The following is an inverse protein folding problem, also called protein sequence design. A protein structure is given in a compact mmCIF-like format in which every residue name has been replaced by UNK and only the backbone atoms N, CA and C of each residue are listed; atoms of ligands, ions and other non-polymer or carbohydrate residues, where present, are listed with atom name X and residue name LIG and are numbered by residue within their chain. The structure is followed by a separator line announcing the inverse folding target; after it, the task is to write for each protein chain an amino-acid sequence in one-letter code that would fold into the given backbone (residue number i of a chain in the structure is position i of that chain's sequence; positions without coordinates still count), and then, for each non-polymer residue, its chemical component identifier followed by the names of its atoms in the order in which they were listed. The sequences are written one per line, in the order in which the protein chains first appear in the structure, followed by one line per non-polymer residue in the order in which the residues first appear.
data_IF_118335268841
#
_entry.id   IF_118335268841
#
_cell.length_a   1.000
_cell.length_b   1.000
_cell.length_c   1.000
_cell.angle_alpha   90.00
_cell.angle_beta   90.00
_cell.angle_gamma   90.00
#
_symmetry.space_group_name_H-M   'P 1'
#
loop_
_entity.id
_entity.type
_entity.pdbx_description
1 polymer ?
#
# COMPACT_ATOMS: atom_id res chain seq x y z
N UNK A 1 -5.29 -9.62 9.42
CA UNK A 1 -4.10 -8.58 10.31
C UNK A 1 -3.73 -9.16 10.68
N UNK A 2 -2.67 -8.75 11.20
CA UNK A 2 -1.35 -9.38 12.88
C UNK A 2 -1.97 -8.61 14.05
N UNK A 3 -3.25 -8.26 14.60
CA UNK A 3 -3.76 -7.69 15.90
C UNK A 3 -5.38 -7.66 15.09
N UNK A 4 -6.23 -7.95 16.03
CA UNK A 4 -6.98 -7.70 16.45
C UNK A 4 -7.49 -6.57 16.02
N UNK A 5 -8.61 -6.29 15.36
CA UNK A 5 -9.43 -4.57 15.82
C UNK A 5 -10.48 -4.62 15.97
N UNK A 6 -11.09 -3.74 16.21
CA UNK A 6 -12.29 -3.25 16.96
C UNK A 6 -13.44 -3.87 16.34
N UNK A 7 -14.32 -4.74 16.75
CA UNK A 7 -15.32 -5.50 16.36
C UNK A 7 -16.72 -4.14 15.21
N UNK A 8 -16.84 -4.56 14.44
CA UNK A 8 -17.87 -3.68 13.46
C UNK A 8 -18.60 -5.43 13.25
N UNK A 9 -19.95 -5.01 12.75
CA UNK A 9 -20.44 -6.09 12.11
C UNK A 9 -20.56 -5.94 10.96
N UNK A 10 -19.95 -5.46 10.26
CA UNK A 10 -19.51 -5.20 8.53
C UNK A 10 -17.92 -5.82 8.53
N UNK A 11 -17.20 -6.60 9.57
CA UNK A 11 -16.14 -6.36 9.83
C UNK A 11 -15.82 -7.82 9.98
N UNK A 12 -15.39 -9.13 8.98
CA UNK A 12 -14.59 -10.08 9.31
C UNK A 12 -12.80 -9.43 9.57
N UNK A 13 -12.09 -9.90 10.71
CA UNK A 13 -11.00 -9.24 11.27
C UNK A 13 -10.25 -10.97 11.51
N UNK A 14 -9.91 -11.52 10.34
CA UNK A 14 -8.90 -12.93 10.52
C UNK A 14 -7.74 -12.43 11.20
N UNK A 15 -7.10 -13.09 12.20
CA UNK A 15 -5.88 -12.65 12.71
C UNK A 15 -4.97 -13.55 12.16
N UNK A 16 -3.71 -13.44 11.45
CA UNK A 16 -3.16 -14.46 10.17
C UNK A 16 -1.78 -13.95 10.93
N UNK A 17 -1.13 -15.11 10.84
CA UNK A 17 0.51 -14.91 10.31
C UNK A 17 0.96 -15.02 9.05
N UNK A 18 1.07 -13.89 8.52
CA UNK A 18 1.85 -13.75 7.38
C UNK A 18 2.76 -14.60 6.23
N UNK A 19 3.57 -15.69 7.51
CA UNK A 19 4.82 -16.57 7.27
C UNK A 19 3.71 -17.78 6.57
N UNK A 20 2.64 -17.64 6.96
CA UNK A 20 1.62 -19.07 6.43
C UNK A 20 0.72 -18.82 6.28
N UNK A 21 0.20 -18.19 5.57
CA UNK A 21 -1.21 -17.89 5.04
C UNK A 21 -1.99 -19.34 4.83
N UNK A 22 -2.99 -19.37 5.22
CA UNK A 22 -3.83 -20.45 5.02
C UNK A 22 -4.23 -20.21 3.81
N UNK A 23 -4.57 -20.96 2.62
CA UNK A 23 -4.45 -21.43 1.31
C UNK A 23 -6.03 -21.50 0.75
N UNK A 24 -6.74 -22.20 2.05
CA UNK A 24 -8.44 -22.65 1.50
C UNK A 24 -9.19 -22.01 2.52
N UNK A 25 -8.84 -20.76 3.57
CA UNK A 25 -9.43 -20.15 4.12
C UNK A 25 -10.66 -19.57 3.56
N UNK A 26 -11.74 -19.46 3.32
CA UNK A 26 -13.47 -18.83 3.09
C UNK A 26 -13.05 -17.46 2.96
N UNK A 27 -12.60 -16.71 3.80
CA UNK A 27 -12.24 -15.54 3.78
C UNK A 27 -11.36 -14.55 2.54
N UNK A 28 -11.00 -15.52 1.75
CA UNK A 28 -10.56 -15.31 0.17
C UNK A 28 -11.09 -15.14 -0.72
N UNK A 29 -12.42 -15.36 -0.67
CA UNK A 29 -13.77 -15.10 -1.62
C UNK A 29 -13.67 -13.74 -1.55
N UNK A 30 -13.36 -12.98 -2.19
CA UNK A 30 -13.66 -11.47 -1.90
C UNK A 30 -13.58 -11.07 -3.34
N UNK A 31 -14.41 -9.94 -3.81
CA UNK A 31 -14.23 -9.69 -5.27
C UNK A 31 -13.49 -8.55 -5.76
N UNK A 32 -12.51 -7.86 -4.34
CA UNK A 32 -11.81 -6.85 -4.71
C UNK A 32 -10.69 -6.62 -3.44
N UNK A 33 -9.79 -6.86 -3.47
CA UNK A 33 -8.41 -6.25 -2.40
C UNK A 33 -8.35 -5.26 -2.32
N UNK A 34 -8.14 -4.37 -0.78
CA UNK A 34 -7.36 -3.14 -0.98
C UNK A 34 -6.28 -3.27 0.05
N UNK A 35 -5.19 -3.56 -0.64
CA UNK A 35 -4.01 -3.59 0.14
C UNK A 35 -3.09 -2.23 0.71
N UNK A 36 -3.05 -2.11 1.69
CA UNK A 36 -2.46 -1.18 2.39
C UNK A 36 -1.08 -2.06 3.28
N UNK A 37 -0.65 -2.94 3.13
CA UNK A 37 0.41 -3.72 4.05
C UNK A 37 2.07 -3.03 3.46
N UNK A 38 2.56 -2.83 4.15
CA UNK A 38 4.21 -1.94 4.11
C UNK A 38 4.28 -1.56 5.61
N UNK A 39 5.68 -1.83 5.09
CA UNK A 39 6.69 -0.84 6.56
C UNK A 39 7.72 -0.12 6.28
N UNK A 40 8.76 0.27 6.80
CA UNK A 40 9.89 1.07 6.82
C UNK A 40 11.36 0.26 7.16
N UNK A 41 12.49 0.29 6.05
CA UNK A 41 13.60 -0.46 6.23
C UNK A 41 13.85 -0.44 7.99
N UNK A 42 13.47 1.17 8.10
CA UNK A 42 13.99 0.87 10.09
C UNK A 42 12.72 0.49 10.78
N UNK A 43 11.72 0.48 10.48
CA UNK A 43 11.10 -0.50 11.44
C UNK A 43 10.92 -2.01 11.21
N UNK A 44 10.89 -2.38 9.42
CA UNK A 44 11.56 -4.00 9.48
C UNK A 44 12.86 -4.09 10.13
N UNK A 45 13.64 -3.26 10.30
CA UNK A 45 15.17 -3.70 10.81
C UNK A 45 16.07 -4.25 9.71
N UNK A 46 16.08 -4.75 8.71
CA UNK A 46 16.86 -4.81 7.45
C UNK A 46 16.23 -4.98 6.29
N UNK A 47 16.71 -5.03 5.19
CA UNK A 47 16.41 -5.17 3.80
C UNK A 47 15.35 -6.27 3.47
N UNK A 48 15.75 -7.09 4.00
CA UNK A 48 15.40 -8.68 3.75
C UNK A 48 13.63 -8.36 4.64
N UNK A 49 13.62 -8.01 5.62
CA UNK A 49 12.34 -8.31 6.28
C UNK A 49 11.64 -7.05 6.07
N UNK A 50 11.92 -6.19 5.15
CA UNK A 50 11.56 -4.77 4.52
C UNK A 50 11.08 -5.64 3.22
N UNK A 51 11.57 -6.45 2.31
CA UNK A 51 11.06 -6.73 1.19
C UNK A 51 10.00 -7.51 1.54
N UNK A 52 10.22 -8.64 2.74
CA UNK A 52 9.09 -9.80 2.78
C UNK A 52 7.91 -9.05 2.94
N UNK A 53 7.38 -7.91 3.96
CA UNK A 53 6.13 -6.90 3.99
C UNK A 53 6.29 -6.60 2.84
N UNK A 54 7.04 -5.77 1.89
CA UNK A 54 6.45 -4.57 1.21
C UNK A 54 6.56 -5.21 0.10
N UNK A 55 6.47 -6.84 -0.39
CA UNK A 55 6.76 -7.14 -1.76
C UNK A 55 5.88 -9.07 -1.60
N UNK A 56 6.83 -9.74 -0.28
CA UNK A 56 6.52 -10.96 -0.87
C UNK A 56 5.40 -11.25 -0.21
N UNK A 57 4.79 -10.37 0.93
CA UNK A 57 3.61 -10.80 1.54
C UNK A 57 2.21 -10.31 0.56
N UNK A 58 2.73 -9.01 -0.32
CA UNK A 58 1.86 -8.66 -0.87
C UNK A 58 1.50 -9.43 -2.15
N UNK A 59 2.17 -10.03 -2.76
CA UNK A 59 2.41 -11.26 -3.85
C UNK A 59 1.71 -12.30 -3.34
N UNK A 60 1.69 -12.61 -1.81
CA UNK A 60 0.90 -14.14 -1.72
C UNK A 60 -0.42 -13.62 -1.24
N UNK A 61 -1.15 -12.06 -0.75
CA UNK A 61 -2.34 -12.01 -0.32
C UNK A 61 -2.87 -12.33 -2.31
N UNK A 62 -2.14 -11.47 -2.43
CA UNK A 62 -3.03 -10.98 -3.82
C UNK A 62 -2.66 -12.53 -4.67
N UNK A 63 -1.76 -13.12 -4.80
CA UNK A 63 -2.26 -14.84 -5.72
C UNK A 63 -3.07 -15.71 -4.77
N UNK A 64 -3.56 -15.50 -3.57
CA UNK A 64 -4.26 -15.88 -2.77
C UNK A 64 -5.92 -15.60 -3.06
N UNK A 65 -5.80 -14.24 -3.30
CA UNK A 65 -7.11 -13.61 -3.68
C UNK A 65 -7.56 -13.73 -5.00
N UNK A 66 -6.58 -13.46 -5.75
CA UNK A 66 -6.69 -13.84 -7.65
C UNK A 66 -7.17 -15.23 -7.89
N UNK A 67 -7.12 -16.17 -6.93
CA UNK A 67 -7.22 -17.80 -7.25
C UNK A 67 -8.45 -18.30 -6.34
N UNK A 68 -9.05 -17.41 -6.13
CA UNK A 68 -10.67 -17.28 -4.62
C UNK A 68 -11.39 -16.25 -5.84
N UNK A 69 -11.28 -15.91 -7.01
CA UNK A 69 -11.90 -15.41 -7.56
C UNK A 69 -11.69 -13.47 -7.52
N UNK A 70 -10.70 -13.35 -6.86
CA UNK A 70 -10.85 -11.87 -7.07
C UNK A 70 -10.46 -11.20 -8.02
N UNK A 71 -11.59 -9.92 -8.71
CA UNK A 71 -11.04 -9.49 -10.30
C UNK A 71 -10.18 -8.25 -9.76
N UNK A 72 -10.34 -7.58 -9.01
CA UNK A 72 -9.73 -6.53 -8.23
C UNK A 72 -8.50 -6.26 -7.15
N UNK A 73 -7.69 -5.69 -7.69
CA UNK A 73 -6.34 -5.19 -6.92
C UNK A 73 -6.22 -3.92 -6.55
N UNK A 74 -5.62 -3.38 -5.63
CA UNK A 74 -5.66 -2.27 -5.55
C UNK A 74 -3.78 -1.88 -4.12
N UNK A 75 -3.10 -1.49 -4.54
CA UNK A 75 -1.98 -1.38 -4.04
C UNK A 75 -1.64 -0.37 -3.44
N UNK A 76 -0.93 0.39 -2.25
CA UNK A 76 -0.69 1.37 -1.55
C UNK A 76 1.35 0.92 -2.01
N UNK A 77 1.58 1.50 -2.85
CA UNK A 77 3.33 1.71 -3.45
C UNK A 77 3.69 2.71 -2.95
N UNK A 78 4.33 3.41 -4.25
CA UNK A 78 5.29 4.86 -3.57
C UNK A 78 5.70 5.73 -4.38
N UNK A 79 5.53 6.80 -4.57
CA UNK A 79 6.13 7.78 -5.61
C UNK A 79 7.59 7.17 -5.73
N UNK A 80 8.13 7.56 -7.28
CA UNK A 80 9.07 7.12 -7.77
C UNK A 80 9.20 4.94 -7.46
N UNK A 81 8.34 4.61 -7.34
CA UNK A 81 8.45 2.87 -7.43
C UNK A 81 8.99 2.79 -9.10
N UNK A 82 10.06 1.65 -9.22
CA UNK A 82 10.98 1.69 -10.46
C UNK A 82 11.75 0.55 -10.37
N UNK A 83 11.59 -0.84 -11.11
CA UNK A 83 12.12 -1.87 -10.86
C UNK A 83 13.04 -1.68 -11.19
N UNK A 84 14.43 -1.10 -12.26
CA UNK A 84 15.43 -0.99 -12.62
C UNK A 84 15.74 0.90 -11.37
N UNK A 85 15.08 0.78 -10.60
CA UNK A 85 15.69 2.28 -9.43
C UNK A 85 17.00 1.82 -8.74
N UNK A 86 18.32 2.46 -8.46
CA UNK A 86 18.84 2.05 -8.26
C UNK A 86 18.81 2.00 -6.26
N UNK A 87 17.96 2.87 -5.80
CA UNK A 87 17.52 2.77 -4.37
C UNK A 87 16.33 1.64 -4.31
N UNK A 88 16.86 1.03 -3.37
CA UNK A 88 16.75 -0.44 -2.60
C UNK A 88 15.13 -0.29 -2.83
N UNK A 89 14.53 0.68 -1.87
CA UNK A 89 13.13 0.91 -1.56
C UNK A 89 12.16 1.04 -2.73
N UNK A 90 12.82 1.85 -3.98
CA UNK A 90 11.72 2.19 -4.90
C UNK A 90 11.98 0.90 -5.72
N UNK A 91 13.30 0.44 -5.97
CA UNK A 91 13.20 -0.86 -7.02
C UNK A 91 12.26 -2.05 -6.26
N UNK A 92 11.75 -2.36 -4.81
CA UNK A 92 11.43 -3.03 -4.40
C UNK A 92 10.10 -2.79 -4.74
N UNK A 93 9.37 -1.70 -3.94
CA UNK A 93 8.19 -1.54 -4.93
C UNK A 93 7.80 -1.65 -6.66
N UNK A 94 8.88 -0.72 -7.35
CA UNK A 94 8.84 -1.36 -8.76
C UNK A 94 8.28 -2.94 -9.09
N UNK A 95 9.35 -3.78 -7.87
CA UNK A 95 9.58 -5.11 -8.60
C UNK A 95 7.90 -5.52 -8.16
N UNK A 96 7.44 -5.35 -6.64
CA UNK A 96 6.11 -5.75 -6.72
C UNK A 96 5.08 -5.18 -7.64
N UNK A 97 4.89 -3.78 -8.05
CA UNK A 97 4.08 -3.56 -9.20
C UNK A 97 4.04 -4.42 -10.33
N UNK A 98 5.21 -4.71 -10.64
CA UNK A 98 5.56 -5.58 -11.88
C UNK A 98 5.11 -6.77 -11.48
N UNK A 99 5.30 -7.26 -10.59
CA UNK A 99 4.68 -9.06 -10.31
C UNK A 99 3.46 -9.18 -9.97
N UNK A 100 2.44 -7.80 -9.73
CA UNK A 100 1.34 -7.45 -9.51
C UNK A 100 0.48 -7.86 -10.64
N UNK A 101 1.17 -6.66 -12.26
CA UNK A 101 0.81 -6.90 -13.22
C UNK A 101 0.91 -8.37 -14.24
N UNK A 102 1.40 -9.34 -13.50
CA UNK A 102 1.35 -10.41 -13.94
C UNK A 102 0.86 -11.43 -13.61
N UNK A 103 -0.13 -11.02 -11.89
CA UNK A 103 -0.58 -12.11 -11.71
C UNK A 103 -2.42 -12.41 -12.68
N UNK A 104 -2.82 -11.36 -13.72
CA UNK A 104 -3.79 -11.03 -14.29
C UNK A 104 -5.12 -10.60 -13.62
N UNK A 105 -5.27 -9.78 -12.49
CA UNK A 105 -6.88 -9.10 -12.63
C UNK A 105 -6.97 -8.45 -13.69
N UNK A 106 -8.12 -8.22 -13.47
CA UNK A 106 -9.35 -7.55 -14.42
C UNK A 106 -9.07 -6.16 -13.89
N UNK A 107 -8.99 -5.99 -13.04
CA UNK A 107 -8.07 -4.21 -12.30
C UNK A 107 -7.24 -4.49 -11.18
N UNK A 108 -6.31 -3.39 -11.81
CA UNK A 108 -4.91 -3.72 -10.47
C UNK A 108 -5.09 -1.75 -10.51
N UNK A 109 -4.97 -1.38 -9.24
CA UNK A 109 -4.72 -0.14 -8.92
C UNK A 109 -3.55 0.14 -7.91
N UNK A 110 -2.99 1.09 -8.57
CA UNK A 110 -1.11 1.08 -8.15
C UNK A 110 -1.60 2.71 -7.44
N UNK A 111 -1.53 3.23 -6.26
CA UNK A 111 -1.35 4.63 -5.81
C UNK A 111 0.28 4.67 -5.48
N UNK A 112 0.60 5.11 -6.12
CA UNK A 112 1.92 6.06 -5.62
C UNK A 112 1.87 7.58 -4.81
N UNK A 113 1.58 7.36 -3.59
CA UNK A 113 1.72 8.16 -2.75
C UNK A 113 2.97 8.98 -2.50
N UNK A 114 3.30 10.70 -2.22
CA UNK A 114 4.50 10.31 -1.77
C UNK A 114 4.92 10.61 -0.44
N UNK A 115 5.05 11.92 0.39
CA UNK A 115 4.94 11.48 1.65
C UNK A 115 3.30 11.47 2.35
N UNK A 116 3.42 10.66 3.34
CA UNK A 116 2.39 10.17 4.08
C UNK A 116 2.52 10.94 5.23
N UNK A 117 1.19 11.70 5.40
CA UNK A 117 0.81 12.30 6.68
C UNK A 117 0.83 11.45 7.62
N UNK A 118 0.41 11.65 8.81
CA UNK A 118 0.08 10.72 10.04
C UNK A 118 0.99 10.81 11.11
N UNK A 119 -0.11 10.89 11.92
CA UNK A 119 0.70 10.92 13.62
C UNK A 119 1.18 9.56 13.80
N UNK A 120 2.36 9.25 13.22
CA UNK A 120 3.10 8.04 14.18
C UNK A 120 3.75 7.97 15.34
N UNK A 121 3.07 7.10 16.20
CA UNK A 121 3.33 7.26 17.81
C UNK A 121 4.64 7.09 18.46
N UNK A 122 5.02 6.76 17.13
CA UNK A 122 6.87 7.49 17.69
C UNK A 122 7.93 8.46 17.06
N UNK A 123 7.16 9.84 18.68
CA UNK A 123 8.11 10.79 18.18
C UNK A 123 9.63 11.31 18.36
N UNK A 124 9.95 11.05 17.13
CA UNK A 124 11.50 12.28 17.44
C UNK A 124 11.21 13.51 17.03
N UNK A 125 11.87 14.06 17.91
CA UNK A 125 12.03 15.96 18.13
C UNK A 125 12.30 16.18 16.51
N UNK A 126 13.44 15.31 15.52
CA UNK A 126 14.05 16.09 14.29
C UNK A 126 12.99 15.82 13.51
N UNK A 127 12.07 14.99 13.57
CA UNK A 127 10.44 14.68 12.40
C UNK A 127 9.73 15.74 12.58
N UNK A 128 9.50 16.40 13.57
CA UNK A 128 8.46 17.51 14.00
C UNK A 128 9.12 18.72 12.93
N UNK A 129 10.36 19.36 13.10
CA UNK A 129 10.90 20.50 12.44
C UNK A 129 10.45 19.97 10.46
N UNK A 130 11.30 18.78 10.67
CA UNK A 130 10.98 18.57 8.53
C UNK A 130 9.70 18.67 8.54
N UNK A 131 8.91 18.15 9.34
CA UNK A 131 7.11 18.49 9.00
C UNK A 131 6.70 19.83 8.90
N UNK A 132 7.25 20.56 9.73
CA UNK A 132 6.67 22.23 10.47
C UNK A 132 7.28 22.37 8.76
N UNK A 133 8.56 22.48 8.67
CA UNK A 133 9.77 23.15 7.09
C UNK A 133 8.64 22.93 6.11
N UNK A 134 8.52 21.45 6.07
CA UNK A 134 7.34 21.14 4.63
C UNK A 134 6.38 21.52 5.13
N UNK A 135 5.48 21.60 5.75
CA UNK A 135 4.33 21.84 5.80
C UNK A 135 3.92 23.75 5.43
N UNK A 136 5.10 24.04 5.94
CA UNK A 136 5.17 25.46 5.49
C UNK A 136 5.74 26.08 3.88
N UNK A 137 6.28 25.05 3.64
CA UNK A 137 7.22 25.07 2.33
C UNK A 137 6.03 24.63 1.33
N UNK A 138 5.04 24.42 2.30
CA UNK A 138 3.86 23.04 1.09
C UNK A 138 3.40 23.84 0.10
N UNK A 139 2.60 25.09 0.11
CA UNK A 139 2.46 25.77 -1.51
C UNK A 139 3.25 26.19 -2.41
N UNK A 140 5.10 25.96 -1.77
CA UNK A 140 5.94 25.99 -2.70
C UNK A 140 6.03 24.63 -3.22
N UNK A 141 5.99 23.64 -2.69
CA UNK A 141 6.62 22.24 -2.84
C UNK A 141 5.89 21.91 -4.20
N UNK A 142 6.05 21.59 -5.50
CA UNK A 142 5.23 20.47 -6.43
C UNK A 142 4.13 19.53 -5.68
N UNK A 143 3.03 19.52 -6.61
CA UNK A 143 1.87 18.73 -5.62
C UNK A 143 2.40 17.54 -5.51
N UNK A 144 3.42 16.15 -6.54
CA UNK A 144 3.85 15.84 -6.10
C UNK A 144 4.63 14.72 -5.01
N UNK A 145 5.29 16.18 -4.36
CA UNK A 145 5.98 16.40 -3.22
C UNK A 145 5.21 16.81 -1.81
N UNK A 146 4.06 16.97 -2.30
CA UNK A 146 3.09 17.44 -0.57
C UNK A 146 2.98 16.22 0.21
N UNK A 147 2.29 16.09 1.18
CA UNK A 147 1.79 15.24 2.05
C UNK A 147 1.00 15.07 1.89
N UNK A 148 0.81 13.57 1.79
CA UNK A 148 -0.61 13.01 1.35
C UNK A 148 -1.44 12.50 2.48
N UNK A 149 -2.75 13.14 3.18
CA UNK A 149 -3.55 12.79 4.56
C UNK A 149 -3.85 11.08 3.92
N UNK A 150 -3.83 9.95 5.08
CA UNK A 150 -3.71 9.26 5.07
C UNK A 150 -4.94 8.68 4.48
N UNK A 151 -5.96 9.46 5.30
CA UNK A 151 -7.69 9.44 4.37
C UNK A 151 -7.54 9.76 3.13
N UNK A 152 -6.83 10.00 2.46
CA UNK A 152 -7.04 10.42 1.20
C UNK A 152 -6.59 8.91 0.35
N UNK A 153 -5.41 8.18 0.62
CA UNK A 153 -4.97 7.39 0.25
C UNK A 153 -5.72 5.72 0.70
N UNK A 154 -6.68 5.94 1.88
CA UNK A 154 -7.69 5.21 2.04
C UNK A 154 -9.12 5.46 1.39
N UNK A 155 -9.14 6.57 0.52
CA UNK A 155 -10.29 6.61 0.06
C UNK A 155 -9.50 6.30 -1.41
N UNK A 156 -8.78 6.73 -1.63
CA UNK A 156 -8.21 5.79 -3.50
C UNK A 156 -8.36 4.39 -3.31
N UNK A 157 -7.82 3.86 -2.09
CA UNK A 157 -7.85 2.34 -2.32
C UNK A 157 -8.93 1.72 -1.95
N UNK A 158 -10.24 2.58 -1.41
CA UNK A 158 -11.76 1.95 -1.91
C UNK A 158 -12.54 2.19 -2.62
N UNK A 159 -12.04 3.15 -3.25
CA UNK A 159 -12.91 3.86 -4.64
C UNK A 159 -12.04 2.72 -6.01
N UNK A 160 -10.98 2.88 -5.73
CA UNK A 160 -10.42 1.47 -6.99
C UNK A 160 -10.82 0.14 -6.66
N UNK A 161 -11.19 -0.14 -5.25
CA UNK A 161 -11.75 -1.71 -5.21
C UNK A 161 -13.23 -1.68 -5.46
N UNK A 162 -14.11 -0.46 -5.76
CA UNK A 162 -15.60 -0.57 -5.15
C UNK A 162 -15.74 -0.21 -6.91
N UNK A 163 -15.08 0.57 -7.98
CA UNK A 163 -15.19 0.94 -8.81
C UNK A 163 -14.51 -0.13 -9.84
N UNK A 164 -13.73 -0.91 -9.90
CA UNK A 164 -12.72 -2.40 -10.03
C UNK A 164 -12.82 -1.61 -11.69
N UNK A 165 -12.14 -0.49 -12.21
CA UNK A 165 -12.02 -0.50 -13.40
C UNK A 165 -11.07 -1.08 -14.18
N UNK A 166 -11.77 -1.85 -15.39
CA UNK A 166 -10.56 -2.88 -16.26
C UNK A 166 -9.08 -2.06 -16.54
N UNK A 167 -8.19 -3.16 -16.16
CA UNK A 167 -6.81 -2.65 -16.63
C UNK A 167 -6.21 -2.50 -15.79
N UNK A 168 -5.05 -1.71 -16.35
CA UNK A 168 -3.95 -1.17 -14.97
C UNK A 168 -3.72 0.31 -14.72
N UNK A 169 -4.03 0.61 -13.46
CA UNK A 169 -4.33 2.27 -13.35
C UNK A 169 -2.95 2.48 -12.30
N UNK A 170 -2.47 4.00 -12.56
CA UNK A 170 -1.30 3.86 -11.81
C UNK A 170 -1.98 5.76 -11.15
N UNK A 171 -2.33 6.08 -9.78
CA UNK A 171 -2.97 6.85 -9.08
C UNK A 171 -1.23 7.72 -8.42
N UNK A 172 -1.07 8.89 -9.20
CA UNK A 172 0.20 9.46 -8.51
C UNK A 172 -0.04 10.36 -7.68
N UNK A 173 0.85 10.66 -6.86
CA UNK A 173 0.73 11.53 -5.67
C UNK A 173 -0.23 12.60 -5.45
N UNK A 174 -0.08 13.41 -6.53
CA UNK A 174 -0.86 14.65 -7.30
C UNK A 174 -2.35 14.39 -7.00
N UNK A 175 -2.98 13.41 -7.55
CA UNK A 175 -4.41 12.91 -7.74
C UNK A 175 -4.59 12.91 -6.08
N UNK A 176 -4.07 12.45 -5.30
CA UNK A 176 -4.72 11.65 -4.10
C UNK A 176 -4.53 13.12 -3.06
N UNK A 177 -4.39 14.42 -3.64
CA UNK A 177 -4.21 15.34 -2.94
C UNK A 177 -5.83 15.85 -3.14
N UNK A 178 -6.76 15.48 -4.09
CA UNK A 178 -7.93 16.33 -4.39
C UNK A 178 -9.23 15.25 -3.85
#
# INVERSE_FOLDING_TARGET
TRRPLPAHPKLLNPVVDFDALPGDAAWWRVDAVACALGTTIRDAGSREAFRRVDHDFCLAIARHAHAHGAQAFALVSALGADPASRVFYSRTKGEVEQALGRIGFDSLTLLRPGLLGGRRTQHRAGERWAQRLLGALGPALPRRYRVVPPERVAAGLLDAALEARPGHHVVPSEQLLD
#
